data_IF_544984750847
#
_entry.id   IF_544984750847
#
_cell.length_a   1.000
_cell.length_b   1.000
_cell.length_c   1.000
_cell.angle_alpha   90.00
_cell.angle_beta   90.00
_cell.angle_gamma   90.00
#
_symmetry.space_group_name_H-M   'P 1'
#
loop_
_entity.id
_entity.type
_entity.pdbx_description
1 polymer ?
#
# COMPACT_ATOMS: atom_id res chain seq x y z
N UNK A 1 4.05 -25.42 -10.22
CA UNK A 1 4.44 -24.23 -9.28
C UNK A 1 2.77 -23.55 -9.02
N UNK A 2 2.32 -23.94 -7.77
CA UNK A 2 1.16 -22.68 -7.58
C UNK A 2 2.03 -21.62 -7.00
N UNK A 3 2.60 -20.42 -7.71
CA UNK A 3 2.88 -19.24 -7.13
C UNK A 3 1.84 -18.37 -6.84
N UNK A 4 1.78 -18.19 -5.70
CA UNK A 4 0.75 -16.66 -5.43
C UNK A 4 0.29 -16.66 -4.01
N UNK A 5 0.68 -17.55 -2.54
CA UNK A 5 0.38 -17.17 -1.61
C UNK A 5 1.57 -17.27 -0.42
N UNK A 6 1.89 -16.42 -0.06
CA UNK A 6 2.98 -16.36 1.12
C UNK A 6 2.42 -15.69 2.34
N UNK A 7 2.63 -15.94 3.49
CA UNK A 7 2.71 -15.15 4.74
C UNK A 7 3.97 -13.99 4.47
N UNK A 8 3.71 -12.61 4.96
CA UNK A 8 4.31 -12.01 5.39
C UNK A 8 4.25 -10.98 6.27
N UNK A 9 5.57 -11.08 7.07
CA UNK A 9 5.76 -10.43 8.53
C UNK A 9 5.12 -8.60 8.17
N UNK A 10 4.20 -8.45 9.12
CA UNK A 10 4.12 -6.75 9.11
C UNK A 10 4.55 -6.20 9.91
N UNK A 11 5.50 -5.26 10.20
CA UNK A 11 5.77 -4.53 11.57
C UNK A 11 4.93 -4.08 11.85
N UNK A 12 5.27 -3.93 13.59
CA UNK A 12 4.01 -3.39 14.76
C UNK A 12 3.61 -2.28 13.69
N UNK A 13 4.27 -1.27 13.80
CA UNK A 13 4.21 -0.08 13.23
C UNK A 13 3.34 -0.13 12.03
N UNK A 14 3.23 -0.62 11.55
CA UNK A 14 1.98 -0.76 10.22
C UNK A 14 0.89 -1.64 10.58
N UNK A 15 1.00 -2.45 11.29
CA UNK A 15 0.34 -3.43 12.13
C UNK A 15 -1.04 -1.93 12.55
N UNK A 16 -0.34 -1.38 13.40
CA UNK A 16 -1.32 -0.74 14.19
C UNK A 16 -1.91 0.30 13.31
N UNK A 17 -1.06 1.30 11.94
CA UNK A 17 -1.72 1.94 11.08
C UNK A 17 -2.69 0.85 10.35
N UNK A 18 -2.65 0.06 10.24
CA UNK A 18 -3.86 -1.14 9.63
C UNK A 18 -5.19 -0.91 10.11
N UNK A 19 -4.81 -1.43 11.88
CA UNK A 19 -5.84 -1.32 12.41
C UNK A 19 -6.68 0.48 12.71
N UNK A 20 -6.49 1.00 12.64
CA UNK A 20 -6.67 1.90 12.83
C UNK A 20 -7.16 2.29 11.63
N UNK A 21 -7.12 1.84 10.42
CA UNK A 21 -7.83 2.22 9.24
C UNK A 21 -9.01 1.83 9.02
N UNK A 22 -8.60 0.09 9.58
CA UNK A 22 -9.94 -0.75 9.11
C UNK A 22 -11.27 -0.49 10.19
N UNK A 23 -10.53 0.71 11.49
CA UNK A 23 -11.78 1.29 12.42
C UNK A 23 -12.52 2.23 11.97
N UNK A 24 -11.61 3.08 10.68
CA UNK A 24 -12.42 4.18 10.10
C UNK A 24 -12.99 4.05 8.83
N UNK A 25 -12.85 2.87 8.06
CA UNK A 25 -12.93 2.40 7.06
C UNK A 25 -14.80 2.19 6.91
N UNK A 26 -15.73 2.69 5.69
CA UNK A 26 -17.11 2.82 5.92
C UNK A 26 -17.42 0.83 5.27
N UNK A 27 -16.05 0.37 4.83
CA UNK A 27 -16.55 -1.26 4.52
C UNK A 27 -15.78 -2.14 5.53
N UNK A 28 -16.18 -2.36 6.45
CA UNK A 28 -15.48 -2.92 7.85
C UNK A 28 -14.90 -4.45 7.48
N UNK A 29 -16.52 -5.05 7.36
CA UNK A 29 -17.04 -6.42 6.75
C UNK A 29 -15.47 -7.32 6.41
N UNK A 30 -15.32 -8.47 6.90
CA UNK A 30 -14.27 -9.40 6.50
C UNK A 30 -13.56 -9.61 4.95
N UNK A 31 -15.10 -9.63 4.32
CA UNK A 31 -15.12 -9.70 2.57
C UNK A 31 -15.01 -8.35 2.21
N UNK A 32 -14.80 -7.28 2.49
CA UNK A 32 -14.63 -6.02 2.02
C UNK A 32 -12.85 -5.87 1.75
N UNK A 33 -12.66 -4.91 0.63
CA UNK A 33 -11.41 -4.89 0.04
C UNK A 33 -11.03 -3.97 1.65
N UNK A 34 -9.79 -4.07 2.25
CA UNK A 34 -8.96 -3.55 2.98
C UNK A 34 -8.81 -2.01 2.75
N UNK A 35 -8.27 -1.61 1.52
CA UNK A 35 -8.09 -0.21 0.90
C UNK A 35 -9.30 -0.50 -0.13
N UNK A 36 -10.75 0.27 0.08
CA UNK A 36 -11.62 0.06 -0.53
C UNK A 36 -11.70 1.46 -1.18
N UNK A 37 -12.19 1.98 -2.49
CA UNK A 37 -12.58 3.30 -2.79
C UNK A 37 -13.88 3.41 -1.98
N UNK A 38 -14.30 5.44 -2.34
CA UNK A 38 -15.75 5.31 -1.94
C UNK A 38 -16.94 4.30 -2.19
N UNK A 39 -16.94 3.94 -2.99
CA UNK A 39 -18.00 2.81 -3.56
C UNK A 39 -17.59 1.55 -3.31
N UNK A 40 -16.69 0.97 -2.32
CA UNK A 40 -16.57 -0.20 -1.80
C UNK A 40 -15.77 -1.07 -3.05
N UNK A 41 -15.52 -0.52 -4.14
CA UNK A 41 -14.89 -1.21 -4.93
C UNK A 41 -13.29 -1.23 -4.31
N UNK A 42 -11.98 -2.72 -4.92
CA UNK A 42 -10.84 -2.51 -4.99
C UNK A 42 -9.98 -1.30 -5.23
N UNK A 43 -8.73 -1.26 -4.24
CA UNK A 43 -7.89 0.01 -4.87
C UNK A 43 -7.52 -0.07 -6.32
N UNK A 44 -7.38 0.55 -7.01
CA UNK A 44 -6.54 0.77 -8.63
C UNK A 44 -5.52 1.66 -8.45
N UNK A 45 -4.37 1.25 -8.16
CA UNK A 45 -3.12 1.56 -8.03
C UNK A 45 -2.64 2.30 -9.08
N UNK A 46 -3.30 2.36 -10.06
CA UNK A 46 -3.09 3.26 -11.26
C UNK A 46 -3.69 4.25 -11.44
N UNK A 47 -4.92 4.61 -11.10
CA UNK A 47 -5.80 6.07 -10.82
C UNK A 47 -5.60 6.67 -9.89
N UNK A 48 -4.75 5.77 -8.53
CA UNK A 48 -4.18 6.38 -7.30
C UNK A 48 -2.71 7.17 -7.88
N UNK A 49 -2.10 6.72 -8.30
CA UNK A 49 -0.46 7.02 -8.93
C UNK A 49 -1.03 8.30 -9.72
N UNK A 50 -1.43 8.35 -10.61
CA UNK A 50 -1.72 9.49 -11.50
C UNK A 50 -2.63 10.61 -10.58
N UNK A 51 -3.26 10.02 -9.75
CA UNK A 51 -4.15 11.18 -9.12
C UNK A 51 -3.29 11.75 -7.86
N UNK A 52 -2.80 11.35 -7.11
CA UNK A 52 -2.16 11.55 -5.80
C UNK A 52 -0.72 11.05 -6.01
N UNK A 53 -0.04 10.19 -6.05
CA UNK A 53 1.10 9.81 -5.69
C UNK A 53 2.44 10.25 -7.12
N UNK A 54 1.83 10.20 -7.78
CA UNK A 54 2.63 11.13 -9.43
C UNK A 54 2.85 12.47 -8.45
N UNK A 55 1.57 13.66 -8.69
CA UNK A 55 1.98 14.51 -8.03
C UNK A 55 2.79 14.85 -6.67
N UNK A 56 2.16 14.37 -5.87
CA UNK A 56 3.28 14.10 -4.34
C UNK A 56 4.64 14.35 -4.93
N UNK A 57 4.83 12.91 -5.81
CA UNK A 57 6.77 12.91 -6.06
C UNK A 57 7.19 13.92 -6.70
N UNK A 58 6.55 14.96 -8.15
CA UNK A 58 6.84 15.76 -8.61
C UNK A 58 6.95 17.26 -7.60
N UNK A 59 6.13 17.33 -6.47
CA UNK A 59 5.90 18.26 -5.62
C UNK A 59 7.47 18.11 -4.50
N UNK A 60 8.15 16.61 -4.32
CA UNK A 60 9.28 16.59 -3.72
C UNK A 60 10.03 16.40 -4.86
N UNK A 61 10.33 17.02 -5.87
CA UNK A 61 11.14 16.92 -7.18
C UNK A 61 11.93 15.57 -7.09
N UNK A 62 10.83 14.78 -6.84
CA UNK A 62 11.58 13.11 -7.35
C UNK A 62 10.96 12.76 -8.66
N UNK A 63 11.94 12.36 -9.06
CA UNK A 63 11.86 11.32 -10.64
C UNK A 63 12.06 10.09 -10.74
N UNK A 64 10.91 9.82 -11.93
CA UNK A 64 11.05 8.59 -12.24
C UNK A 64 10.71 7.61 -11.03
N UNK A 65 9.82 7.87 -10.07
CA UNK A 65 9.26 7.07 -8.64
C UNK A 65 7.94 6.39 -9.58
N UNK A 66 7.78 5.44 -9.12
CA UNK A 66 6.02 4.40 -9.41
C UNK A 66 6.26 4.10 -7.89
N UNK A 67 4.87 3.18 -8.19
CA UNK A 67 4.92 2.20 -6.72
C UNK A 67 6.10 1.15 -7.02
N UNK A 68 6.44 0.42 -8.37
CA UNK A 68 7.96 -0.22 -7.77
C UNK A 68 8.69 -0.12 -7.38
N UNK A 69 8.83 1.26 -7.56
CA UNK A 69 9.99 2.43 -7.13
C UNK A 69 9.58 1.75 -5.17
N UNK A 70 8.63 2.11 -5.15
CA UNK A 70 8.23 1.61 -3.09
C UNK A 70 8.66 0.17 -3.59
N UNK A 71 8.24 -0.91 -3.91
CA UNK A 71 8.60 -2.13 -4.13
C UNK A 71 10.25 -2.28 -3.99
N UNK A 72 10.83 -1.82 -4.43
CA UNK A 72 12.88 -1.85 -4.73
C UNK A 72 12.97 -1.39 -3.23
N UNK A 73 12.53 -0.45 -2.58
CA UNK A 73 12.65 0.35 -1.56
C UNK A 73 12.90 -0.39 -0.20
N UNK A 74 11.10 -0.93 -0.09
CA UNK A 74 10.96 -1.76 0.70
C UNK A 74 11.83 -3.32 0.79
N UNK A 75 12.17 -3.95 -0.22
CA UNK A 75 12.84 -4.93 -0.43
C UNK A 75 14.17 -4.40 -0.25
N UNK A 76 15.31 -3.51 -0.16
CA UNK A 76 16.41 -2.78 -0.18
C UNK A 76 16.67 -2.42 1.51
N UNK A 77 15.94 -2.19 2.34
CA UNK A 77 15.48 -1.36 3.52
C UNK A 77 15.24 -2.66 4.48
N UNK A 78 14.72 -3.25 3.61
CA UNK A 78 13.96 -4.94 4.87
C UNK A 78 15.85 -5.86 5.07
N UNK A 79 16.61 -5.49 4.46
CA UNK A 79 17.65 -6.02 4.06
C UNK A 79 18.71 -4.93 5.82
N UNK A 80 18.10 -4.08 6.20
CA UNK A 80 18.80 -3.26 7.23
C UNK A 80 18.08 -3.17 8.64
N UNK A 81 16.93 -4.21 8.66
CA UNK A 81 16.36 -5.01 10.24
C UNK A 81 16.49 -6.36 10.08
N UNK A 82 17.73 -6.62 10.36
CA UNK A 82 17.99 -7.97 10.98
C UNK A 82 18.75 -7.67 12.44
#
# INVERSE_FOLDING_TARGET
SVAGERLVPIPDRLEEILKNWLLTTRFPADQDPVFPTIKGRPFDYKNHWRRFGGPVAEELGLKNVSYHSFRHTANTGAGVAG
#
